data_IF_919295406423
#
_entry.id   IF_919295406423
#
_cell.length_a   1.000
_cell.length_b   1.000
_cell.length_c   1.000
_cell.angle_alpha   90.00
_cell.angle_beta   90.00
_cell.angle_gamma   90.00
#
_symmetry.space_group_name_H-M   'P 1'
#
loop_
_entity.id
_entity.type
_entity.pdbx_description
1 polymer ?
#
# COMPACT_ATOMS: atom_id res chain seq x y z
N UNK A 1 -14.72 2.12 -12.11
CA UNK A 1 -15.22 1.40 -12.66
C UNK A 1 -16.05 0.22 -12.00
N UNK A 2 -17.05 -0.32 -12.50
CA UNK A 2 -17.95 -0.66 -11.62
C UNK A 2 -17.98 -1.91 -10.64
N UNK A 3 -18.39 -1.45 -9.63
CA UNK A 3 -18.20 -2.01 -8.23
C UNK A 3 -18.52 -3.76 -8.46
N UNK A 4 -19.33 -4.25 -9.72
CA UNK A 4 -19.88 -5.62 -9.88
C UNK A 4 -18.27 -6.32 -10.25
N UNK A 5 -17.59 -6.06 -11.34
CA UNK A 5 -16.81 -6.72 -11.54
C UNK A 5 -15.42 -7.77 -11.03
N UNK A 6 -15.51 -6.55 -9.18
CA UNK A 6 -14.53 -7.55 -8.54
C UNK A 6 -15.04 -8.75 -7.31
N UNK A 7 -16.31 -8.86 -7.31
CA UNK A 7 -16.78 -9.35 -6.43
C UNK A 7 -16.77 -10.95 -6.75
N UNK A 8 -15.96 -11.69 -5.57
CA UNK A 8 -15.83 -12.66 -6.08
C UNK A 8 -14.52 -13.01 -6.61
N UNK A 9 -13.77 -12.04 -6.76
CA UNK A 9 -12.03 -12.18 -7.32
C UNK A 9 -11.10 -12.52 -5.86
N UNK A 10 -11.59 -12.24 -4.77
CA UNK A 10 -10.62 -12.59 -3.40
C UNK A 10 -10.62 -14.16 -3.77
N UNK A 11 -11.96 -14.66 -3.66
CA UNK A 11 -12.00 -16.03 -3.50
C UNK A 11 -11.27 -16.95 -4.89
N UNK A 12 -11.51 -16.41 -5.30
CA UNK A 12 -11.28 -17.12 -7.27
C UNK A 12 -9.64 -17.24 -7.14
N UNK A 13 -9.36 -15.68 -6.76
CA UNK A 13 -7.77 -15.81 -6.43
C UNK A 13 -7.08 -16.58 -5.39
N UNK A 14 -7.68 -16.93 -4.60
CA UNK A 14 -7.31 -17.83 -3.81
C UNK A 14 -7.55 -19.43 -4.02
N UNK A 15 -8.47 -20.05 -4.86
CA UNK A 15 -8.67 -21.05 -4.92
C UNK A 15 -7.82 -21.20 -5.96
N UNK A 16 -7.05 -20.16 -7.06
CA UNK A 16 -5.87 -20.34 -8.14
C UNK A 16 -4.65 -20.70 -7.40
N UNK A 17 -4.62 -19.96 -5.90
CA UNK A 17 -3.45 -19.95 -5.45
C UNK A 17 -3.41 -21.05 -4.90
N UNK A 18 -4.16 -21.64 -3.96
CA UNK A 18 -4.03 -23.45 -3.54
C UNK A 18 -3.77 -24.11 -4.61
N UNK A 19 -4.46 -24.83 -5.83
CA UNK A 19 -4.45 -25.24 -6.74
C UNK A 19 -3.02 -25.07 -7.14
N UNK A 20 -2.59 -23.99 -7.32
CA UNK A 20 -0.91 -24.23 -7.81
C UNK A 20 0.18 -24.21 -6.94
N UNK A 21 -0.23 -24.11 -5.61
CA UNK A 21 1.43 -24.74 -4.83
C UNK A 21 0.71 -25.46 -3.76
N UNK A 22 -0.56 -25.84 -3.50
CA UNK A 22 -0.83 -27.16 -2.56
C UNK A 22 -1.48 -28.11 -3.60
N UNK A 23 -1.54 -28.47 -4.87
CA UNK A 23 -2.36 -29.42 -5.35
C UNK A 23 -2.95 -30.92 -4.75
N UNK A 24 -2.25 -31.42 -4.15
CA UNK A 24 -2.35 -32.05 -3.45
C UNK A 24 -3.46 -31.91 -1.86
N UNK A 25 -3.50 -31.02 -1.48
CA UNK A 25 -4.42 -30.44 -0.66
C UNK A 25 -5.59 -29.81 -0.85
N UNK A 26 -5.91 -29.66 -2.55
CA UNK A 26 -6.63 -28.75 -3.26
C UNK A 26 -8.35 -29.61 -2.65
N UNK A 27 -9.59 -29.02 -2.27
CA UNK A 27 -10.57 -29.05 -2.24
C UNK A 27 -11.38 -27.96 -2.67
N UNK A 28 -12.48 -27.65 -3.08
CA UNK A 28 -13.05 -26.49 -3.55
C UNK A 28 -14.25 -26.10 -2.41
N UNK A 29 -13.92 -26.86 -1.12
CA UNK A 29 -14.63 -27.05 0.03
C UNK A 29 -13.95 -26.50 1.01
N UNK A 30 -12.61 -25.96 0.43
CA UNK A 30 -11.69 -25.39 1.69
C UNK A 30 -12.16 -24.20 1.89
N UNK A 31 -12.34 -23.42 0.76
CA UNK A 31 -12.66 -21.63 0.71
C UNK A 31 -13.46 -21.75 1.24
N UNK A 32 -14.87 -22.49 0.94
CA UNK A 32 -15.89 -22.31 1.03
C UNK A 32 -16.24 -22.31 3.06
N UNK A 33 -15.29 -22.91 3.77
CA UNK A 33 -15.22 -22.64 5.00
C UNK A 33 -14.89 -21.43 5.74
N UNK A 34 -14.02 -20.74 5.51
CA UNK A 34 -14.05 -19.56 5.14
C UNK A 34 -14.65 -18.35 4.74
N UNK A 35 -15.52 -18.31 3.84
CA UNK A 35 -16.47 -17.56 3.12
C UNK A 35 -16.81 -16.17 3.84
N UNK A 36 -17.52 -16.42 5.16
CA UNK A 36 -17.35 -14.98 5.76
C UNK A 36 -16.14 -14.18 6.03
N UNK A 37 -14.73 -14.43 5.93
CA UNK A 37 -14.03 -13.80 6.39
C UNK A 37 -13.47 -13.36 4.96
N UNK A 38 -13.44 -14.04 4.08
CA UNK A 38 -13.18 -13.78 2.77
C UNK A 38 -14.12 -12.78 2.54
N UNK A 39 -15.68 -12.46 2.25
CA UNK A 39 -16.69 -11.84 2.09
C UNK A 39 -15.89 -10.32 3.06
N UNK A 40 -15.35 -10.38 4.34
CA UNK A 40 -15.44 -9.55 4.78
C UNK A 40 -14.19 -8.76 4.24
N UNK A 41 -12.52 -9.92 3.46
CA UNK A 41 -11.69 -8.91 3.17
C UNK A 41 -12.06 -8.05 1.68
N UNK A 42 -12.94 -8.90 0.90
CA UNK A 42 -13.62 -8.17 -0.42
C UNK A 42 -14.05 -7.15 0.30
N UNK A 43 -14.92 -7.48 0.78
CA UNK A 43 -15.79 -5.81 1.58
C UNK A 43 -14.69 -4.28 1.43
N UNK A 44 -13.96 -4.95 2.33
CA UNK A 44 -12.87 -3.91 2.85
C UNK A 44 -12.37 -3.14 1.60
N UNK A 45 -11.60 -4.50 0.59
CA UNK A 45 -11.20 -4.27 -0.71
C UNK A 45 -11.96 -3.47 -1.79
N UNK A 46 -13.51 -3.71 -1.72
CA UNK A 46 -14.52 -2.96 -2.47
C UNK A 46 -14.24 -1.44 -1.94
N UNK A 47 -14.15 -1.28 -0.84
CA UNK A 47 -14.30 0.21 -0.31
C UNK A 47 -13.10 0.83 -0.28
N UNK A 48 -11.66 -0.10 -0.71
CA UNK A 48 -10.72 1.18 -0.99
C UNK A 48 -10.73 1.37 -2.52
N UNK A 49 -11.11 0.46 -3.20
CA UNK A 49 -11.41 0.74 -4.77
C UNK A 49 -12.36 2.03 -4.75
N UNK A 50 -13.59 1.96 -4.18
CA UNK A 50 -14.32 2.94 -3.82
C UNK A 50 -14.07 4.53 -4.10
N UNK A 51 -12.83 4.22 -2.80
CA UNK A 51 -12.20 5.48 -2.37
C UNK A 51 -11.68 6.05 -3.58
N UNK A 52 -10.75 5.13 -4.41
CA UNK A 52 -9.96 5.40 -5.42
C UNK A 52 -10.81 5.79 -6.72
N UNK A 53 -12.44 5.45 -7.13
CA UNK A 53 -13.03 5.47 -8.08
C UNK A 53 -13.89 6.95 -7.81
N UNK A 54 -14.03 7.22 -6.84
CA UNK A 54 -14.22 8.27 -6.03
C UNK A 54 -13.46 9.52 -5.41
N UNK A 55 -11.74 9.71 -6.23
CA UNK A 55 -10.57 10.36 -5.17
C UNK A 55 -10.94 11.94 -5.92
N UNK A 56 -11.58 12.30 -6.55
CA UNK A 56 -11.89 13.82 -6.78
C UNK A 56 -12.92 14.14 -5.65
N UNK A 57 -13.43 13.45 -4.57
CA UNK A 57 -14.01 13.43 -3.58
C UNK A 57 -13.65 13.02 -1.93
N UNK A 58 -12.35 12.57 -2.35
CA UNK A 58 -11.41 12.31 -0.83
C UNK A 58 -9.60 13.21 -0.89
N UNK A 59 -9.64 13.37 0.24
CA UNK A 59 -8.21 14.01 -0.01
C UNK A 59 -7.21 12.51 0.03
N UNK A 60 -6.34 12.59 -0.82
CA UNK A 60 -5.40 11.38 -1.10
C UNK A 60 -4.71 11.37 0.18
N UNK A 61 -4.18 12.20 0.87
CA UNK A 61 -3.52 11.65 2.50
C UNK A 61 -4.58 11.11 3.44
N UNK A 62 -5.97 11.48 3.69
CA UNK A 62 -6.59 10.76 4.19
C UNK A 62 -6.86 9.37 4.13
N UNK A 63 -6.65 9.30 2.31
CA UNK A 63 -7.08 8.03 1.88
C UNK A 63 -5.94 7.02 2.03
N UNK A 64 -4.94 7.48 1.73
CA UNK A 64 -3.58 6.55 1.79
C UNK A 64 -3.36 6.34 3.23
N UNK A 65 -3.94 6.88 4.18
CA UNK A 65 -3.17 7.06 5.90
C UNK A 65 -5.00 5.74 6.17
N UNK A 66 -5.75 6.06 5.58
CA UNK A 66 -6.68 4.78 6.06
C UNK A 66 -7.08 3.96 5.29
N UNK A 67 -6.31 3.62 4.19
CA UNK A 67 -5.89 2.64 3.20
C UNK A 67 -4.41 1.40 4.14
N UNK A 68 -3.79 2.65 5.08
CA UNK A 68 -2.87 1.96 5.56
C UNK A 68 -3.27 0.94 6.89
N UNK A 69 -4.12 1.89 7.57
CA UNK A 69 -4.95 1.38 8.71
C UNK A 69 -5.57 0.10 8.72
N UNK A 70 -6.38 0.24 7.29
CA UNK A 70 -6.80 -1.07 7.14
C UNK A 70 -5.80 -2.20 6.68
N UNK A 71 -5.18 -2.35 6.06
CA UNK A 71 -4.19 -3.62 5.64
C UNK A 71 -3.19 -3.77 6.61
N UNK A 72 -3.14 -2.82 7.95
CA UNK A 72 -2.74 -3.16 9.02
C UNK A 72 -3.68 -4.02 10.00
N UNK A 73 -5.22 -3.79 10.25
CA UNK A 73 -6.18 -5.00 10.35
C UNK A 73 -6.15 -5.75 9.89
N UNK A 74 -6.70 -5.70 8.84
CA UNK A 74 -6.38 -7.56 7.79
C UNK A 74 -5.44 -8.01 7.67
N UNK A 75 -4.47 -7.91 8.45
CA UNK A 75 -2.93 -8.46 8.30
C UNK A 75 -2.75 -9.47 9.55
N UNK A 76 -3.39 -8.37 10.74
CA UNK A 76 -3.66 -8.64 12.17
C UNK A 76 -4.32 -9.93 12.21
N UNK A 77 -5.61 -10.00 11.54
CA UNK A 77 -6.46 -10.34 11.28
C UNK A 77 -6.57 -12.07 11.18
N UNK A 78 -5.68 -11.87 9.80
CA UNK A 78 -5.05 -13.04 9.34
C UNK A 78 -4.11 -13.89 10.26
N UNK A 79 -2.78 -13.12 10.53
CA UNK A 79 -2.08 -13.84 11.62
C UNK A 79 -2.51 -14.36 13.08
N UNK A 80 -3.55 -13.72 13.52
CA UNK A 80 -4.32 -14.26 14.53
C UNK A 80 -5.10 -15.82 14.51
N UNK A 81 -5.29 -16.57 13.32
CA UNK A 81 -5.71 -17.55 13.73
C UNK A 81 -5.15 -18.80 13.35
N UNK A 82 -3.99 -19.41 12.74
CA UNK A 82 -2.98 -20.07 12.98
C UNK A 82 -2.56 -20.08 14.09
N UNK A 83 -2.67 -18.80 14.78
CA UNK A 83 -1.51 -19.07 16.46
C UNK A 83 -2.79 -19.46 17.58
N UNK A 84 -3.81 -19.34 17.50
CA UNK A 84 -4.44 -19.86 18.07
C UNK A 84 -5.17 -21.27 17.89
N UNK A 85 -5.26 -21.80 16.48
CA UNK A 85 -5.13 -22.75 16.01
C UNK A 85 -4.26 -23.92 16.29
N UNK A 86 -2.92 -23.69 16.45
CA UNK A 86 -1.49 -24.16 17.11
C UNK A 86 -1.50 -24.20 18.72
N UNK A 87 -2.46 -23.26 19.35
CA UNK A 87 -2.19 -23.47 20.96
C UNK A 87 -3.38 -24.32 21.05
N UNK A 88 -4.49 -25.04 20.55
CA UNK A 88 -4.75 -25.64 20.69
C UNK A 88 -4.77 -27.19 20.52
N UNK A 89 -3.93 -27.39 19.40
CA UNK A 89 -3.89 -28.80 18.60
C UNK A 89 -2.34 -29.27 19.15
N UNK A 90 -1.50 -28.36 19.29
CA UNK A 90 -0.08 -28.75 19.37
C UNK A 90 0.21 -28.62 20.67
N UNK A 91 1.82 -29.76 20.75
CA UNK A 91 2.68 -29.18 22.40
C UNK A 91 3.48 -27.91 22.49
N UNK A 92 3.68 -27.52 23.61
CA UNK A 92 4.81 -26.08 23.84
C UNK A 92 6.01 -25.86 22.77
N UNK A 93 6.78 -26.77 22.85
CA UNK A 93 7.95 -27.09 21.56
C UNK A 93 7.55 -26.77 20.41
N UNK A 94 6.25 -27.67 19.91
CA UNK A 94 5.76 -27.60 18.51
C UNK A 94 5.78 -26.03 18.13
N UNK A 95 5.07 -25.40 19.13
CA UNK A 95 4.39 -23.75 19.24
C UNK A 95 5.02 -23.31 18.95
N UNK A 96 6.58 -23.46 19.60
CA UNK A 96 7.23 -22.17 19.49
C UNK A 96 7.88 -21.68 18.06
N UNK A 97 8.47 -23.22 17.34
CA UNK A 97 8.66 -22.91 16.04
C UNK A 97 8.13 -22.53 15.17
N UNK A 98 6.62 -22.96 15.61
CA UNK A 98 5.83 -22.47 14.36
C UNK A 98 5.69 -21.08 14.58
N UNK A 99 5.49 -20.35 15.69
CA UNK A 99 5.17 -19.17 16.12
C UNK A 99 6.63 -18.25 15.56
N UNK A 100 7.25 -19.21 14.91
CA UNK A 100 8.78 -18.32 14.95
C UNK A 100 9.03 -18.21 13.26
N UNK A 101 7.81 -18.92 12.68
CA UNK A 101 7.29 -18.95 10.77
C UNK A 101 6.48 -18.32 10.81
N UNK A 102 5.44 -18.37 11.55
CA UNK A 102 4.52 -17.20 11.45
C UNK A 102 4.60 -15.73 11.61
N UNK A 103 5.92 -15.50 12.73
CA UNK A 103 6.16 -14.39 13.07
C UNK A 103 6.79 -13.44 11.96
N UNK A 104 7.35 -14.52 10.86
CA UNK A 104 8.13 -14.13 8.99
C UNK A 104 7.17 -13.43 8.13
N UNK A 105 5.79 -14.09 8.74
CA UNK A 105 4.75 -13.52 7.85
C UNK A 105 4.46 -12.47 7.87
N UNK A 106 4.04 -12.15 9.52
CA UNK A 106 3.85 -11.26 9.85
C UNK A 106 5.10 -9.62 10.00
N UNK A 107 6.08 -10.36 9.79
CA UNK A 107 7.38 -8.84 9.66
C UNK A 107 7.48 -8.65 8.04
N UNK A 108 7.01 -9.34 7.00
CA UNK A 108 6.71 -9.21 5.65
C UNK A 108 6.16 -8.25 5.74
N UNK A 109 4.82 -8.49 5.97
CA UNK A 109 3.87 -7.56 5.76
C UNK A 109 4.15 -6.21 6.92
N UNK A 110 4.77 -6.64 7.74
CA UNK A 110 4.87 -5.08 8.38
C UNK A 110 6.06 -4.22 8.08
N UNK A 111 6.78 -4.92 7.10
CA UNK A 111 7.90 -4.17 6.56
C UNK A 111 7.32 -3.18 4.93
N UNK A 112 6.03 -3.80 4.60
CA UNK A 112 5.55 -3.53 3.76
C UNK A 112 4.41 -2.58 4.33
N UNK A 113 3.91 -2.82 5.05
CA UNK A 113 3.12 -1.06 6.12
C UNK A 113 3.95 -0.44 6.62
N UNK A 114 5.12 -0.08 6.98
CA UNK A 114 6.27 0.85 7.32
C UNK A 114 6.66 1.24 6.03
N UNK A 115 6.49 0.47 5.02
CA UNK A 115 6.83 0.93 3.40
C UNK A 115 6.07 2.28 3.11
N UNK A 116 4.45 1.84 3.48
CA UNK A 116 2.94 2.60 2.80
C UNK A 116 3.65 3.58 3.77
N UNK A 117 3.35 3.53 5.12
CA UNK A 117 3.44 3.95 6.31
C UNK A 117 4.82 5.56 5.89
N UNK A 118 5.67 5.44 6.30
CA UNK A 118 7.23 6.33 4.98
C UNK A 118 6.86 6.68 4.03
N UNK A 119 5.80 6.27 3.52
CA UNK A 119 5.29 6.20 1.99
C UNK A 119 4.72 8.08 2.07
N UNK A 120 3.61 7.90 3.13
CA UNK A 120 2.84 9.01 3.56
C UNK A 120 3.21 9.73 4.10
N UNK A 121 4.37 9.58 4.77
CA UNK A 121 5.14 10.75 5.35
C UNK A 121 5.79 11.48 4.35
N UNK A 122 6.27 11.00 3.13
CA UNK A 122 6.81 11.34 1.83
C UNK A 122 6.29 12.27 1.18
N UNK A 123 4.66 11.91 1.02
CA UNK A 123 3.58 13.13 0.69
C UNK A 123 3.96 14.56 1.33
N UNK A 124 3.62 14.34 2.57
CA UNK A 124 3.83 15.59 3.29
C UNK A 124 5.22 15.94 3.58
N UNK A 125 6.08 15.45 2.94
CA UNK A 125 7.53 15.85 2.85
C UNK A 125 7.97 16.27 1.35
N UNK A 126 6.67 15.79 0.53
CA UNK A 126 6.63 16.60 -1.12
C UNK A 126 6.34 17.73 -0.71
N UNK A 127 4.97 17.71 -0.27
CA UNK A 127 4.14 18.91 0.33
C UNK A 127 5.07 19.94 1.04
N UNK A 128 6.31 19.86 1.98
CA UNK A 128 7.44 20.69 2.41
C UNK A 128 8.29 20.80 1.47
N UNK A 129 8.89 20.28 0.51
CA UNK A 129 9.62 20.47 -0.75
C UNK A 129 9.03 21.48 -1.14
N UNK A 130 7.89 21.44 -1.73
CA UNK A 130 7.09 22.23 -2.54
C UNK A 130 7.14 23.64 -1.71
N UNK A 131 7.00 23.70 -0.39
CA UNK A 131 7.46 25.13 0.81
C UNK A 131 9.22 24.93 0.43
N UNK A 132 9.45 24.58 0.15
CA UNK A 132 11.22 24.72 -0.07
C UNK A 132 11.83 25.00 -1.43
N UNK A 133 11.13 24.42 -2.42
CA UNK A 133 11.19 25.17 -3.88
C UNK A 133 10.45 26.26 -3.74
N UNK A 134 9.31 26.66 -3.66
CA UNK A 134 8.89 28.05 -3.39
C UNK A 134 9.42 28.72 -2.36
N UNK A 135 10.41 28.36 -1.61
CA UNK A 135 11.71 29.06 -0.91
C UNK A 135 12.67 29.47 -1.99
N UNK A 136 12.81 28.40 -2.66
CA UNK A 136 14.42 28.67 -3.96
C UNK A 136 13.27 29.63 -4.46
N UNK A 137 12.12 29.35 -5.42
CA UNK A 137 12.08 30.59 -6.08
C UNK A 137 11.81 31.70 -6.19
N UNK A 138 11.39 32.05 -4.59
CA UNK A 138 11.56 33.18 -3.91
C UNK A 138 12.85 33.62 -3.41
N UNK A 139 13.85 33.05 -3.11
CA UNK A 139 15.11 33.54 -2.86
C UNK A 139 15.44 33.66 -4.25
N UNK A 140 15.56 32.72 -5.43
CA UNK A 140 16.27 33.23 -6.74
C UNK A 140 15.33 34.77 -7.65
N UNK A 141 14.11 34.67 -6.98
CA UNK A 141 13.49 35.97 -7.30
C UNK A 141 13.87 37.56 -6.19
N UNK A 142 14.27 36.85 -5.20
CA UNK A 142 15.00 38.11 -4.70
C UNK A 142 16.37 38.20 -5.28
N UNK A 143 17.22 37.44 -5.47
CA UNK A 143 18.86 37.41 -6.44
C UNK A 143 18.48 38.04 -7.57
N UNK A 144 17.29 37.49 -8.34
CA UNK A 144 17.41 38.10 -10.08
C UNK A 144 16.71 39.88 -9.65
N UNK A 145 15.71 39.94 -8.71
CA UNK A 145 15.50 41.70 -8.73
C UNK A 145 16.85 42.34 -8.05
N UNK A 146 17.32 41.82 -7.42
CA UNK A 146 19.00 42.08 -6.62
C UNK A 146 19.70 42.48 -7.68
N UNK A 147 20.08 41.23 -9.13
CA UNK A 147 20.81 41.99 -10.08
C UNK A 147 20.22 42.61 -11.00
N UNK A 148 18.96 42.24 -11.43
CA UNK A 148 18.16 43.09 -11.67
C UNK A 148 17.80 44.75 -11.50
N UNK A 149 18.24 45.04 -10.38
CA UNK A 149 17.89 45.99 -10.17
C UNK A 149 19.48 46.71 -10.03
N UNK A 150 20.65 45.85 -9.85
CA UNK A 150 22.13 46.47 -9.74
C UNK A 150 22.60 46.73 -11.65
N UNK A 151 22.15 45.74 -12.64
CA UNK A 151 21.65 46.06 -13.41
C UNK A 151 20.82 47.72 -14.49
N UNK A 152 19.80 47.67 -13.51
CA UNK A 152 18.48 47.93 -13.94
C UNK A 152 18.62 49.80 -13.44
N UNK A 153 19.71 49.84 -12.91
CA UNK A 153 20.15 51.64 -12.66
C UNK A 153 20.06 52.09 -14.28
N UNK A 154 20.13 50.78 -15.27
CA UNK A 154 20.20 51.10 -16.74
C UNK A 154 19.10 51.07 -17.49
N UNK A 155 18.25 50.07 -17.08
CA UNK A 155 17.29 49.63 -17.64
C UNK A 155 15.78 49.22 -17.33
N UNK A 156 15.50 49.95 -15.84
CA UNK A 156 14.57 49.55 -15.05
C UNK A 156 14.63 50.93 -14.73
N UNK A 157 14.76 51.65 -15.07
CA UNK A 157 14.23 53.62 -14.54
C UNK A 157 12.86 54.31 -14.01
N UNK A 158 12.00 52.88 -13.89
CA UNK A 158 10.64 53.02 -13.50
C UNK A 158 9.96 52.09 -12.82
N UNK A 159 9.80 52.65 -11.30
CA UNK A 159 9.51 51.85 -9.92
C UNK A 159 8.44 50.81 -10.45
N UNK A 160 7.56 51.62 -11.77
CA UNK A 160 6.19 50.86 -12.57
C UNK A 160 6.45 49.81 -12.83
N UNK A 161 7.40 50.11 -13.82
CA UNK A 161 8.16 48.04 -14.33
C UNK A 161 8.92 47.07 -13.25
N UNK A 162 9.12 47.44 -12.04
CA UNK A 162 9.37 46.15 -10.91
C UNK A 162 8.01 46.06 -10.66
N UNK A 163 7.33 46.72 -10.55
CA UNK A 163 6.18 46.35 -9.90
C UNK A 163 5.27 45.44 -10.71
N UNK A 164 4.84 45.51 -12.17
CA UNK A 164 4.74 45.05 -13.23
C UNK A 164 5.07 43.58 -13.26
N UNK A 165 6.43 43.54 -13.13
CA UNK A 165 7.81 42.41 -13.42
C UNK A 165 7.45 41.03 -12.20
N UNK A 166 7.36 41.70 -10.98
CA UNK A 166 6.95 41.48 -9.41
C UNK A 166 5.48 40.25 -9.77
N UNK A 167 4.56 41.28 -10.39
CA UNK A 167 3.33 40.79 -10.34
C UNK A 167 2.83 39.68 -11.44
N UNK A 168 3.81 39.64 -12.14
CA UNK A 168 3.79 38.55 -13.42
C UNK A 168 4.74 37.77 -12.94
N UNK A 169 5.89 37.22 -12.00
CA UNK A 169 6.32 36.53 -11.89
C UNK A 169 5.59 35.90 -10.35
N UNK A 170 4.79 36.49 -9.14
CA UNK A 170 3.93 36.06 -8.69
C UNK A 170 2.96 35.14 -8.59
N UNK A 171 1.92 35.56 -10.29
CA UNK A 171 0.93 35.31 -10.81
C UNK A 171 1.57 34.13 -11.81
N UNK A 172 2.78 34.01 -12.19
CA UNK A 172 3.51 32.71 -12.68
C UNK A 172 3.55 31.37 -12.16
N UNK A 173 3.89 32.17 -10.63
CA UNK A 173 4.74 31.24 -9.31
C UNK A 173 2.88 30.69 -9.17
N UNK A 174 2.18 31.21 -8.57
CA UNK A 174 0.70 30.87 -8.27
C UNK A 174 0.00 29.89 -8.94
N UNK A 175 0.32 30.54 -10.41
CA UNK A 175 -0.65 29.55 -11.68
C UNK A 175 0.39 28.23 -12.06
N UNK A 176 1.73 28.31 -11.34
CA UNK A 176 2.20 26.77 -11.65
C UNK A 176 1.97 26.00 -10.60
N UNK A 177 1.57 26.67 -9.49
CA UNK A 177 1.75 25.80 -8.32
C UNK A 177 0.40 24.88 -8.19
N UNK A 178 -0.89 26.19 -8.95
CA UNK A 178 -2.25 25.24 -8.97
C UNK A 178 -2.49 24.63 -10.21
N UNK A 179 -1.81 24.42 -11.04
CA UNK A 179 -2.50 24.09 -12.10
C UNK A 179 -1.34 22.79 -12.94
N UNK A 180 -0.20 23.13 -12.41
CA UNK A 180 0.67 22.41 -12.97
C UNK A 180 1.01 20.76 -11.67
N UNK A 181 1.56 21.38 -10.37
CA UNK A 181 2.42 21.07 -9.56
C UNK A 181 0.95 20.03 -8.90
N UNK A 182 0.27 20.81 -8.12
CA UNK A 182 -0.85 20.38 -7.49
C UNK A 182 -1.08 18.88 -8.02
N UNK A 183 -1.79 19.30 -9.50
CA UNK A 183 -2.66 17.95 -10.12
C UNK A 183 -1.72 16.98 -10.50
N UNK A 184 -0.34 17.08 -10.95
CA UNK A 184 0.46 16.06 -10.73
C UNK A 184 1.02 15.35 -9.84
N UNK A 185 0.82 15.81 -8.86
CA UNK A 185 1.16 15.03 -7.64
C UNK A 185 0.48 14.64 -7.08
N UNK A 186 -1.06 14.76 -7.19
CA UNK A 186 -2.03 13.79 -7.04
C UNK A 186 -2.45 12.75 -7.72
N UNK A 187 -1.97 13.21 -9.66
CA UNK A 187 -2.07 11.85 -10.13
C UNK A 187 -1.00 10.52 -9.44
N UNK A 188 0.09 10.72 -9.28
CA UNK A 188 0.88 10.00 -9.12
C UNK A 188 0.71 9.49 -7.61
N UNK A 189 0.10 10.37 -6.85
CA UNK A 189 -0.09 9.80 -5.72
C UNK A 189 -1.78 8.94 -5.50
N UNK A 190 -2.42 9.05 -6.22
CA UNK A 190 -3.26 8.30 -6.65
C UNK A 190 -3.26 6.72 -7.59
N UNK A 191 -2.22 7.14 -8.14
CA UNK A 191 -1.37 6.00 -9.09
C UNK A 191 -0.82 5.04 -8.00
N UNK A 192 -0.05 5.10 -7.37
CA UNK A 192 0.23 4.61 -6.01
C UNK A 192 -0.23 3.71 -5.30
N UNK A 193 -1.68 4.34 -4.78
CA UNK A 193 -3.15 4.34 -3.99
C UNK A 193 -3.05 2.81 -4.16
N UNK A 194 -3.66 2.61 -5.93
CA UNK A 194 -4.18 1.50 -6.62
C UNK A 194 -3.47 0.54 -6.43
N UNK A 195 -2.09 1.00 -6.82
CA UNK A 195 -0.94 -0.57 -6.56
C UNK A 195 -0.62 -0.80 -5.47
N UNK A 196 -0.89 0.17 -4.40
CA UNK A 196 -0.63 -0.82 -3.11
C UNK A 196 -1.66 -1.83 -2.82
N UNK A 197 -3.01 -1.08 -3.11
CA UNK A 197 -3.63 -1.97 -2.97
C UNK A 197 -3.94 -3.02 -3.48
N UNK A 198 -3.65 -2.87 -4.75
CA UNK A 198 -3.66 -4.11 -5.30
C UNK A 198 -2.63 -4.97 -5.15
N UNK A 199 -1.52 -4.86 -4.69
CA UNK A 199 -0.54 -5.46 -4.11
C UNK A 199 -0.67 -6.39 -2.85
N UNK A 200 -1.27 -5.32 -1.73
CA UNK A 200 -1.71 -5.94 -0.51
C UNK A 200 -2.89 -6.58 -0.90
N UNK A 201 -3.71 -6.66 -1.59
CA UNK A 201 -5.00 -7.66 -1.67
C UNK A 201 -3.99 -8.90 -2.18
N UNK A 202 -3.29 -9.09 -3.14
CA UNK A 202 -2.65 -10.11 -3.52
C UNK A 202 -1.77 -11.06 -2.40
N UNK A 203 -1.04 -10.22 -1.35
CA UNK A 203 -0.30 -10.91 -0.34
C UNK A 203 -1.28 -11.47 0.36
N UNK A 204 -2.47 -10.61 0.97
CA UNK A 204 -3.89 -10.95 1.86
C UNK A 204 -4.50 -12.42 1.23
N UNK A 205 -4.69 -12.32 -0.41
CA UNK A 205 -4.83 -13.85 -0.77
C UNK A 205 -4.20 -14.79 -0.73
N UNK A 206 -2.70 -14.65 -0.57
CA UNK A 206 -2.07 -15.56 -0.86
C UNK A 206 -1.17 -15.96 0.66
N UNK A 207 -1.61 -15.09 1.82
CA UNK A 207 -1.56 -15.63 3.34
C UNK A 207 -2.75 -15.89 3.49
N UNK A 208 -3.53 -15.88 3.27
CA UNK A 208 -5.29 -16.26 4.02
C UNK A 208 -5.64 -18.06 3.20
N UNK A 209 -4.88 -17.76 1.98
CA UNK A 209 -4.87 -19.36 1.10
C UNK A 209 -4.20 -20.43 2.11
N UNK A 210 -2.58 -19.72 2.53
CA UNK A 210 -2.33 -20.39 3.32
C UNK A 210 -2.35 -20.77 4.23
N UNK A 211 -3.13 -20.02 5.38
CA UNK A 211 -4.00 -20.07 6.40
C UNK A 211 -4.84 -21.35 6.33
N UNK A 212 -6.09 -20.80 5.01
CA UNK A 212 -7.15 -21.74 4.87
C UNK A 212 -6.39 -23.52 5.23
N UNK A 213 -5.35 -23.55 4.25
CA UNK A 213 -4.72 -24.98 4.23
C UNK A 213 -4.21 -25.43 5.60
N UNK A 214 -3.68 -24.54 5.98
CA UNK A 214 -3.12 -25.08 7.19
C UNK A 214 -4.00 -25.18 8.55
N UNK A 215 -4.46 -24.59 8.62
CA UNK A 215 -5.53 -24.60 9.57
C UNK A 215 -6.40 -26.00 9.27
N UNK A 216 -6.70 -25.95 7.87
CA UNK A 216 -7.33 -27.27 7.72
C UNK A 216 -6.60 -29.02 8.06
N UNK A 217 -4.87 -28.78 7.88
CA UNK A 217 -4.24 -29.67 8.03
C UNK A 217 -4.35 -30.01 9.69
N UNK A 218 -4.47 -29.00 10.29
CA UNK A 218 -4.10 -29.09 11.88
C UNK A 218 -5.75 -29.30 12.10
N UNK A 219 -6.61 -29.04 11.94
CA UNK A 219 -8.18 -29.98 12.11
C UNK A 219 -7.99 -30.89 11.83
N UNK A 220 -7.70 -31.69 10.44
CA UNK A 220 -7.61 -32.96 9.92
C UNK A 220 -6.51 -33.70 11.16
N UNK A 221 -5.39 -33.37 12.59
CA UNK A 221 -5.22 -33.77 13.11
C UNK A 221 -3.38 -33.96 12.05
N UNK A 222 -3.30 -33.59 11.39
CA UNK A 222 -2.15 -34.23 10.27
C UNK A 222 -0.83 -33.81 11.71
N UNK A 223 -0.05 -34.85 11.08
CA UNK A 223 1.35 -34.77 11.72
C UNK A 223 2.22 -33.78 11.83
N UNK A 224 2.92 -32.93 12.79
CA UNK A 224 3.12 -31.34 13.03
C UNK A 224 4.37 -31.04 11.27
N UNK A 225 5.10 -32.34 11.07
CA UNK A 225 5.68 -32.14 10.13
C UNK A 225 5.19 -31.68 8.79
N UNK A 226 4.13 -32.44 8.60
CA UNK A 226 3.18 -32.15 7.43
C UNK A 226 3.02 -30.86 7.17
N UNK A 227 2.18 -30.44 8.63
CA UNK A 227 2.03 -28.83 8.91
C UNK A 227 2.99 -28.15 8.64
N UNK A 228 4.35 -28.30 8.79
CA UNK A 228 5.69 -27.51 8.62
C UNK A 228 5.83 -27.38 7.33
N UNK A 229 5.65 -28.36 6.85
CA UNK A 229 6.32 -28.31 5.06
C UNK A 229 5.00 -27.41 4.34
N UNK A 230 3.47 -27.68 4.68
CA UNK A 230 2.54 -26.50 4.39
C UNK A 230 3.12 -25.13 4.70
N UNK A 231 3.38 -25.30 5.91
CA UNK A 231 3.63 -23.56 6.22
C UNK A 231 4.96 -22.56 5.36
N UNK A 232 6.35 -24.32 5.30
CA UNK A 232 7.33 -23.43 4.61
C UNK A 232 6.87 -23.59 3.36
N UNK A 233 6.38 -23.90 2.33
CA UNK A 233 6.37 -24.33 0.92
C UNK A 233 5.43 -22.99 1.15
N UNK A 234 4.63 -22.59 1.77
CA UNK A 234 3.30 -21.08 1.57
C UNK A 234 4.25 -20.34 1.67
N UNK A 235 5.18 -19.57 2.80
CA UNK A 235 6.19 -18.85 2.98
C UNK A 235 7.37 -18.21 2.49
N UNK A 236 7.57 -19.82 1.41
CA UNK A 236 8.40 -19.59 0.08
C UNK A 236 8.01 -18.80 -0.96
N UNK A 237 6.80 -19.91 -1.20
CA UNK A 237 6.26 -18.69 -2.34
C UNK A 237 5.81 -17.35 -2.29
N UNK A 238 4.88 -16.99 -0.76
CA UNK A 238 4.86 -15.80 -0.83
C UNK A 238 5.89 -15.12 -0.76
N UNK A 239 7.10 -14.92 -0.59
CA UNK A 239 8.76 -14.43 -0.21
C UNK A 239 9.00 -13.94 -1.75
N UNK A 240 8.52 -14.89 -2.80
CA UNK A 240 9.44 -15.09 -4.29
C UNK A 240 8.12 -14.02 -4.88
N UNK A 241 7.24 -13.79 -4.63
CA UNK A 241 6.15 -12.61 -5.18
C UNK A 241 6.75 -11.51 -4.39
N UNK A 242 7.18 -10.84 -3.32
CA UNK A 242 7.34 -9.96 -2.68
C UNK A 242 8.89 -9.57 -3.25
N UNK A 243 9.97 -10.09 -4.31
CA UNK A 243 10.65 -9.78 -4.89
C UNK A 243 10.93 -8.68 -6.07
N UNK A 244 9.70 -9.48 -6.62
CA UNK A 244 9.36 -8.98 -7.72
C UNK A 244 8.64 -7.86 -7.93
N UNK A 245 7.49 -7.17 -7.14
CA UNK A 245 7.04 -6.09 -6.86
C UNK A 245 8.18 -5.17 -5.99
N UNK A 246 8.97 -4.77 -5.35
CA UNK A 246 9.65 -4.24 -5.02
C UNK A 246 10.86 -3.44 -5.78
N UNK A 247 10.92 -4.33 -6.71
CA UNK A 247 12.06 -3.83 -7.75
C UNK A 247 11.63 -4.14 -9.08
N UNK A 248 11.18 -3.61 -9.57
CA UNK A 248 10.39 -3.20 -11.33
C UNK A 248 11.74 -2.72 -11.76
N UNK A 249 12.60 -3.11 -12.82
CA UNK A 249 13.57 -2.69 -13.63
C UNK A 249 13.19 -1.30 -14.40
#
# INVERSE_FOLDING_TARGET
MTKSYKNGEFADSMKKFIQRVYPDEYSPELVDLDLCRINHFEEMFLWLDEIYDNRDRYNLHWALHEAGDIFKRLMDEAGTNISQSLRKHYTQEERERLNELTSKMDWVAREKELAIARRTEYFNTISNLLTRVDIIISVALIVIISEISHLGNTIFGSVILVIIFTGIVAFLKVTFDRFIIIPWIARLGWKKYLNEVEVTRKILVDVEAVNVVVIAAIKDEKAPEVTYKLIERGTREISMISDHIFFPE
#
